data_IF_132982173170
#
_entry.id   IF_132982173170
#
_cell.length_a   1.000
_cell.length_b   1.000
_cell.length_c   1.000
_cell.angle_alpha   90.00
_cell.angle_beta   90.00
_cell.angle_gamma   90.00
#
_symmetry.space_group_name_H-M   'P 1'
#
loop_
_entity.id
_entity.type
_entity.pdbx_description
1 polymer ?
#
# COMPACT_ATOMS: atom_id res chain seq x y z
N UNK A 1 -14.34 -42.75 -14.19
CA UNK A 1 -13.81 -41.11 -14.16
C UNK A 1 -14.30 -40.18 -13.83
N UNK A 2 -13.53 -40.61 -12.31
CA UNK A 2 -14.35 -39.77 -10.91
C UNK A 2 -13.43 -38.34 -10.91
N UNK A 3 -14.05 -37.26 -11.23
CA UNK A 3 -13.16 -36.12 -11.24
C UNK A 3 -13.37 -35.69 -9.79
N UNK A 4 -12.37 -35.41 -8.88
CA UNK A 4 -12.10 -34.83 -7.84
C UNK A 4 -12.24 -32.94 -7.84
N UNK A 5 -13.52 -32.36 -7.62
CA UNK A 5 -12.80 -31.39 -7.68
C UNK A 5 -12.42 -30.96 -6.50
N UNK A 6 -10.80 -30.47 -6.95
CA UNK A 6 -10.28 -29.93 -5.93
C UNK A 6 -10.57 -28.78 -5.31
N UNK A 7 -11.18 -28.92 -4.17
CA UNK A 7 -12.21 -27.82 -3.39
C UNK A 7 -10.78 -26.64 -2.97
N UNK A 8 -10.44 -25.79 -3.66
CA UNK A 8 -9.09 -24.84 -2.91
C UNK A 8 -9.59 -24.44 -1.61
N UNK A 9 -8.24 -24.91 -0.58
CA UNK A 9 -8.60 -24.07 0.67
C UNK A 9 -9.06 -22.78 0.95
N UNK A 10 -9.91 -22.73 1.82
CA UNK A 10 -9.90 -21.41 1.74
C UNK A 10 -9.65 -20.24 2.15
N UNK A 11 -9.68 -19.53 1.62
CA UNK A 11 -8.66 -18.21 1.67
C UNK A 11 -8.96 -17.77 2.67
N UNK A 12 -8.07 -17.42 3.28
CA UNK A 12 -8.43 -16.80 5.21
C UNK A 12 -8.80 -15.53 5.06
N UNK A 13 -9.77 -15.05 5.37
CA UNK A 13 -10.80 -13.88 5.13
C UNK A 13 -9.36 -12.77 5.67
N UNK A 14 -9.07 -11.57 5.04
CA UNK A 14 -8.28 -10.20 5.39
C UNK A 14 -8.76 -9.74 6.97
N UNK A 15 -10.03 -9.74 7.31
CA UNK A 15 -10.37 -9.46 8.90
C UNK A 15 -11.58 -10.47 9.52
N UNK A 16 -11.27 -11.03 10.87
CA UNK A 16 -12.10 -11.59 11.35
C UNK A 16 -13.35 -10.40 11.60
N UNK A 17 -14.71 -10.60 12.17
CA UNK A 17 -15.52 -10.15 12.36
C UNK A 17 -15.12 -8.65 13.14
N UNK A 18 -14.40 -8.93 14.05
CA UNK A 18 -14.29 -8.18 15.33
C UNK A 18 -13.35 -7.02 14.39
N UNK A 19 -12.61 -7.47 13.87
CA UNK A 19 -10.88 -6.38 13.35
C UNK A 19 -12.65 -5.69 12.15
N UNK A 20 -13.18 -6.66 11.52
CA UNK A 20 -13.54 -5.62 10.09
C UNK A 20 -14.60 -4.60 10.93
N UNK A 21 -15.27 -4.57 12.61
CA UNK A 21 -15.91 -4.04 13.08
C UNK A 21 -14.99 -2.60 13.89
N UNK A 22 -14.23 -3.05 14.10
CA UNK A 22 -12.94 -1.93 14.35
C UNK A 22 -12.47 -0.69 13.16
N UNK A 23 -12.34 -1.64 12.41
CA UNK A 23 -11.93 -0.70 10.91
C UNK A 23 -13.18 -0.26 10.18
N UNK A 24 -14.33 -0.38 10.41
CA UNK A 24 -15.67 0.26 9.75
C UNK A 24 -15.82 1.22 11.15
N UNK A 25 -15.63 1.17 12.44
CA UNK A 25 -15.87 2.45 13.06
C UNK A 25 -14.46 3.69 13.24
N UNK A 26 -13.34 3.28 12.71
CA UNK A 26 -12.38 3.67 12.91
C UNK A 26 -12.11 4.98 11.77
N UNK A 27 -11.68 6.25 12.51
CA UNK A 27 -11.81 7.24 11.77
C UNK A 27 -10.49 7.52 10.49
N UNK A 28 -9.24 6.39 11.46
CA UNK A 28 -8.10 6.15 10.50
C UNK A 28 -7.92 5.74 8.88
N UNK A 29 -9.25 5.16 8.85
CA UNK A 29 -9.73 4.08 7.76
C UNK A 29 -9.89 5.35 6.20
N UNK A 30 -10.37 6.39 6.96
CA UNK A 30 -10.31 7.70 5.78
C UNK A 30 -9.68 7.73 5.81
N UNK A 31 -8.62 8.38 6.93
CA UNK A 31 -7.11 9.01 6.81
C UNK A 31 -6.22 8.05 5.82
N UNK A 32 -6.17 7.29 5.89
CA UNK A 32 -5.65 6.33 5.23
C UNK A 32 -6.31 6.01 3.83
N UNK A 33 -7.75 6.39 3.55
CA UNK A 33 -8.23 5.86 2.35
C UNK A 33 -8.00 7.60 1.35
N UNK A 34 -7.77 8.68 2.62
CA UNK A 34 -7.22 10.03 1.31
C UNK A 34 -5.94 9.96 1.42
N UNK A 35 -4.63 9.63 2.07
CA UNK A 35 -3.22 9.64 2.48
C UNK A 35 -2.64 8.63 0.91
N UNK A 36 -3.44 7.23 0.78
CA UNK A 36 -3.65 6.53 -0.26
C UNK A 36 -3.28 7.28 -1.89
N UNK A 37 -4.48 7.94 -2.13
CA UNK A 37 -4.40 8.56 -3.57
C UNK A 37 -3.32 9.83 -2.92
N UNK A 38 -3.29 10.77 -2.61
CA UNK A 38 -2.27 11.56 -2.16
C UNK A 38 -1.10 11.56 -2.30
N UNK A 39 -0.37 9.93 -1.77
CA UNK A 39 0.97 9.53 -2.30
C UNK A 39 1.03 9.19 -3.28
N UNK A 40 0.19 8.85 -4.00
CA UNK A 40 0.12 8.20 -5.47
C UNK A 40 0.41 9.25 -6.53
N UNK A 41 -0.25 10.61 -6.22
CA UNK A 41 -0.10 11.80 -6.78
C UNK A 41 1.08 12.27 -6.66
N UNK A 42 2.10 12.23 -5.68
CA UNK A 42 3.01 12.79 -5.23
C UNK A 42 4.22 11.75 -5.47
N UNK A 43 4.35 10.63 -5.42
CA UNK A 43 4.65 9.80 -6.36
C UNK A 43 4.49 10.19 -7.83
N UNK A 44 4.09 10.72 -8.42
CA UNK A 44 3.76 10.41 -10.31
C UNK A 44 4.66 11.73 -10.75
N UNK A 45 4.33 13.10 -9.55
CA UNK A 45 4.75 14.27 -9.63
C UNK A 45 6.63 13.95 -9.71
N UNK A 46 6.81 13.05 -8.33
CA UNK A 46 8.19 13.06 -8.32
C UNK A 46 8.92 12.08 -9.35
N UNK A 47 8.45 11.24 -9.93
CA UNK A 47 9.00 9.82 -10.37
C UNK A 47 9.20 11.44 -11.73
N UNK A 48 8.50 12.05 -12.54
CA UNK A 48 8.01 12.42 -13.64
C UNK A 48 9.64 13.78 -13.53
N UNK A 49 9.86 14.32 -12.56
CA UNK A 49 10.94 14.91 -11.90
C UNK A 49 12.33 14.43 -12.03
N UNK A 50 12.49 13.38 -11.77
CA UNK A 50 13.67 12.56 -11.37
C UNK A 50 13.57 12.12 -12.97
N UNK A 51 13.05 11.46 -13.88
CA UNK A 51 13.51 11.13 -15.13
C UNK A 51 13.37 12.04 -16.05
N UNK A 52 13.04 13.38 -15.57
CA UNK A 52 13.19 14.30 -16.57
C UNK A 52 15.01 15.16 -15.95
N UNK A 53 15.06 14.93 -15.26
CA UNK A 53 16.52 15.27 -14.78
C UNK A 53 17.44 14.61 -15.38
N UNK A 54 16.79 13.10 -14.93
CA UNK A 54 18.17 12.34 -15.74
C UNK A 54 18.21 11.93 -16.92
N UNK A 55 17.33 12.34 -17.65
CA UNK A 55 17.15 12.46 -19.73
C UNK A 55 18.11 13.84 -19.80
N UNK A 56 17.72 14.91 -18.97
CA UNK A 56 18.50 16.24 -19.19
C UNK A 56 18.93 17.21 -18.66
N UNK A 57 19.52 15.83 -17.30
CA UNK A 57 20.72 16.55 -16.37
C UNK A 57 20.03 17.90 -16.16
N UNK A 58 18.60 18.60 -16.36
CA UNK A 58 18.11 19.96 -16.11
C UNK A 58 17.25 19.07 -14.77
N UNK A 59 16.88 20.69 -13.92
CA UNK A 59 15.94 20.63 -12.73
C UNK A 59 15.79 19.72 -11.41
N UNK A 60 17.69 19.33 -11.63
CA UNK A 60 17.63 18.59 -10.15
C UNK A 60 17.34 18.95 -9.04
N UNK A 61 16.64 20.54 -8.41
CA UNK A 61 16.83 21.43 -7.26
C UNK A 61 14.56 20.43 -7.34
N UNK A 62 14.36 20.71 -8.17
CA UNK A 62 13.29 20.38 -8.40
C UNK A 62 12.61 18.89 -8.03
N UNK A 63 13.97 18.01 -8.46
CA UNK A 63 13.53 16.25 -8.73
C UNK A 63 13.75 16.24 -6.51
N UNK A 64 14.67 16.94 -6.46
CA UNK A 64 15.23 16.88 -5.05
C UNK A 64 14.10 16.95 -3.85
N UNK A 65 13.59 18.37 -4.09
CA UNK A 65 12.77 18.91 -3.39
C UNK A 65 11.27 17.50 -3.21
N UNK A 66 10.87 17.58 -4.68
CA UNK A 66 9.86 16.34 -5.06
C UNK A 66 10.15 14.88 -3.92
N UNK A 67 10.95 13.97 -3.79
CA UNK A 67 11.43 13.58 -3.29
C UNK A 67 11.78 13.57 -1.85
N UNK A 68 11.81 14.59 -1.15
CA UNK A 68 11.57 15.04 0.30
C UNK A 68 10.72 14.86 0.42
N UNK A 69 9.56 16.16 -0.42
CA UNK A 69 8.36 16.22 -0.11
C UNK A 69 7.25 14.71 -0.04
N UNK A 70 8.11 14.04 -0.93
CA UNK A 70 7.45 12.25 -0.83
C UNK A 70 7.71 11.60 0.14
N UNK A 71 9.23 11.67 0.79
CA UNK A 71 9.12 11.22 1.99
C UNK A 71 8.86 11.66 2.66
N UNK A 72 8.04 13.04 3.18
CA UNK A 72 7.43 13.61 4.24
C UNK A 72 6.10 12.88 4.30
N UNK A 73 5.66 12.41 3.34
CA UNK A 73 4.16 12.48 3.13
C UNK A 73 4.38 10.68 3.12
N UNK A 74 5.56 9.91 3.22
CA UNK A 74 5.61 8.37 3.49
C UNK A 74 5.63 8.01 4.65
N UNK A 75 6.40 9.46 5.68
CA UNK A 75 6.91 9.37 6.79
C UNK A 75 5.29 9.52 7.70
N UNK A 76 4.39 10.47 7.06
CA UNK A 76 3.02 10.53 7.30
C UNK A 76 2.03 9.70 7.25
N UNK A 77 1.80 8.58 6.13
CA UNK A 77 1.12 7.90 5.78
C UNK A 77 2.04 6.62 6.64
N UNK A 78 2.75 5.90 7.30
CA UNK A 78 3.55 5.40 7.70
C UNK A 78 3.07 5.33 9.28
N UNK A 79 3.25 6.53 9.69
CA UNK A 79 2.77 6.57 11.00
C UNK A 79 1.28 6.63 11.09
N UNK A 80 0.23 6.75 10.48
CA UNK A 80 -0.82 6.85 10.65
C UNK A 80 -1.21 5.77 10.27
N UNK A 81 -0.51 4.96 9.61
CA UNK A 81 -0.87 3.67 8.97
C UNK A 81 -0.85 2.69 10.51
N UNK A 82 0.43 2.70 10.67
CA UNK A 82 0.57 1.62 11.90
C UNK A 82 -0.41 2.14 13.40
N UNK A 83 -0.82 3.76 13.75
CA UNK A 83 -2.08 3.70 14.59
C UNK A 83 -3.18 3.32 14.27
N UNK A 84 -3.30 2.96 12.33
CA UNK A 84 -4.45 2.11 11.97
C UNK A 84 -4.35 0.33 12.39
N UNK A 85 -3.55 0.34 12.27
CA UNK A 85 -3.44 -1.23 12.67
C UNK A 85 -3.08 -1.69 13.94
N UNK A 86 -2.48 -0.58 14.62
CA UNK A 86 -3.00 -0.75 16.22
C UNK A 86 -4.37 -0.43 16.51
N UNK A 87 -5.32 -0.19 16.04
CA UNK A 87 -6.36 -0.19 16.28
C UNK A 87 -7.31 -1.48 15.87
N UNK A 88 -7.20 -1.32 14.63
CA UNK A 88 -8.01 -3.21 14.40
C UNK A 88 -6.99 -4.34 14.69
N UNK A 89 -5.69 -4.28 14.29
CA UNK A 89 -5.47 -5.64 15.10
C UNK A 89 -4.58 -5.82 16.28
N UNK A 90 -4.48 -4.80 17.05
CA UNK A 90 -3.79 -4.58 18.27
C UNK A 90 -2.47 -4.69 17.92
N UNK A 91 -1.79 -4.39 17.29
CA UNK A 91 -0.40 -4.41 16.38
C UNK A 91 0.35 -3.04 15.64
N UNK A 92 1.05 -2.40 15.46
CA UNK A 92 1.40 -1.63 14.99
C UNK A 92 1.89 -1.55 13.84
N UNK A 93 2.67 -2.48 13.43
CA UNK A 93 2.33 -3.02 11.89
C UNK A 93 3.35 -4.86 12.14
N UNK A 94 2.94 -5.51 10.95
CA UNK A 94 2.94 -6.74 10.49
C UNK A 94 2.09 -7.71 11.32
N UNK A 95 1.00 -7.24 11.03
CA UNK A 95 -0.53 -8.09 11.16
C UNK A 95 -0.20 -9.77 10.29
N UNK A 96 -0.43 -10.29 10.67
CA UNK A 96 0.03 -11.29 9.84
C UNK A 96 -0.90 -11.19 8.27
N UNK A 97 -1.95 -10.79 8.32
CA UNK A 97 -2.92 -9.89 6.95
C UNK A 97 -1.65 -9.45 6.28
N UNK A 98 -0.86 -8.56 6.49
CA UNK A 98 -0.13 -7.23 6.45
C UNK A 98 1.10 -7.54 6.20
N UNK A 99 1.56 -8.92 6.37
CA UNK A 99 2.82 -8.77 6.53
C UNK A 99 3.90 -8.25 5.81
N UNK A 100 3.63 -8.70 4.44
CA UNK A 100 4.48 -8.54 3.03
C UNK A 100 4.43 -7.49 2.48
N UNK A 101 3.21 -6.16 2.67
CA UNK A 101 2.98 -5.38 2.68
C UNK A 101 4.09 -4.36 3.62
N UNK A 102 4.32 -4.50 4.91
CA UNK A 102 4.83 -3.88 5.73
C UNK A 102 6.43 -4.16 5.38
N UNK A 103 6.79 -5.26 5.06
CA UNK A 103 8.29 -5.88 4.73
C UNK A 103 8.17 -4.77 3.53
N UNK A 104 7.86 -4.80 2.69
CA UNK A 104 7.87 -3.61 1.50
C UNK A 104 7.79 -2.17 1.55
N UNK A 105 7.20 -1.90 2.62
CA UNK A 105 6.89 -0.56 3.33
C UNK A 105 8.33 -0.12 3.84
N UNK A 106 8.07 -0.89 4.68
CA UNK A 106 9.64 -0.85 5.44
C UNK A 106 11.18 -0.61 4.36
N UNK A 107 10.82 -1.67 3.42
CA UNK A 107 12.07 -1.44 2.26
C UNK A 107 12.10 0.16 1.56
N UNK A 108 10.84 0.67 1.36
CA UNK A 108 10.36 1.80 0.94
C UNK A 108 10.82 3.20 1.99
N UNK A 109 10.82 2.67 3.32
CA UNK A 109 10.88 4.10 3.61
C UNK A 109 12.57 3.84 3.96
N UNK A 110 13.21 2.71 4.37
CA UNK A 110 14.82 2.42 4.41
C UNK A 110 15.15 3.11 2.92
N UNK A 111 15.20 3.39 1.60
CA UNK A 111 15.37 3.89 0.90
C UNK A 111 15.20 5.40 0.62
N UNK A 112 13.94 5.94 0.97
CA UNK A 112 13.78 6.79 1.35
C UNK A 112 14.39 7.66 2.44
N UNK A 113 14.60 7.06 3.46
CA UNK A 113 15.98 7.63 4.41
C UNK A 113 17.05 7.71 4.06
N UNK A 114 17.92 6.43 3.10
CA UNK A 114 19.01 6.31 2.55
C UNK A 114 19.30 7.82 1.19
N UNK A 115 18.07 7.73 0.90
CA UNK A 115 18.08 9.03 -0.37
C UNK A 115 18.42 10.37 0.52
N UNK A 116 17.44 11.01 1.94
CA UNK A 116 17.33 11.99 2.63
C UNK A 116 19.38 12.07 2.95
N UNK A 117 20.08 11.07 3.41
CA UNK A 117 21.36 11.08 3.94
C UNK A 117 22.34 10.89 2.24
N UNK A 118 22.10 10.40 1.11
CA UNK A 118 22.48 10.68 0.40
C UNK A 118 22.92 11.55 -0.33
N UNK A 119 21.52 12.68 -0.30
CA UNK A 119 21.42 14.39 -0.65
C UNK A 119 23.05 14.95 -0.05
N UNK A 120 23.49 14.46 1.21
CA UNK A 120 25.16 15.16 2.13
C UNK A 120 25.79 14.41 1.43
N UNK A 121 26.29 13.53 0.92
CA UNK A 121 27.22 11.94 0.72
C UNK A 121 27.36 11.61 -0.23
N UNK A 122 26.30 11.86 -1.75
CA UNK A 122 26.69 11.41 -2.64
C UNK A 122 26.51 12.28 -3.80
N UNK A 123 26.94 11.96 -5.47
CA UNK A 123 26.72 12.88 -6.68
C UNK A 123 25.00 12.66 -6.55
N UNK A 124 24.32 13.75 -7.47
CA UNK A 124 23.35 14.07 -7.68
C UNK A 124 22.74 12.75 -8.64
N UNK A 125 23.47 12.04 -9.55
CA UNK A 125 22.65 10.80 -10.38
C UNK A 125 22.74 9.22 -9.52
N UNK A 126 23.70 9.32 -8.59
CA UNK A 126 23.37 8.22 -7.88
C UNK A 126 22.14 8.36 -6.51
N UNK A 127 22.06 9.79 -6.24
CA UNK A 127 21.06 9.85 -5.57
C UNK A 127 19.80 9.84 -5.99
N UNK A 128 19.23 10.08 -7.59
CA UNK A 128 18.45 9.81 -8.10
C UNK A 128 18.00 7.84 -8.37
N UNK A 129 19.29 7.68 -8.67
CA UNK A 129 18.96 5.94 -8.58
C UNK A 129 18.56 5.63 -7.23
N UNK A 130 18.81 5.85 -6.49
CA UNK A 130 18.22 5.53 -5.06
C UNK A 130 16.56 5.77 -4.66
N UNK A 131 16.71 6.84 -5.42
CA UNK A 131 14.96 7.41 -5.82
C UNK A 131 14.11 6.13 -6.34
N UNK A 132 14.61 6.76 -7.36
CA UNK A 132 13.94 5.35 -8.66
C UNK A 132 14.06 3.89 -8.32
N UNK A 133 15.27 3.28 -6.86
CA UNK A 133 14.69 1.89 -6.82
C UNK A 133 13.62 2.55 -5.27
N UNK A 134 13.52 3.06 -5.02
CA UNK A 134 12.36 3.44 -3.78
C UNK A 134 11.09 3.66 -4.52
N UNK A 135 10.87 4.00 -5.17
CA UNK A 135 9.80 3.97 -6.79
C UNK A 135 9.17 2.58 -6.88
N UNK A 136 10.46 1.72 -7.37
CA UNK A 136 10.59 0.49 -7.95
C UNK A 136 9.94 -0.36 -6.72
N UNK A 137 10.36 -0.36 -5.69
CA UNK A 137 9.90 -0.97 -4.53
C UNK A 137 8.19 -0.34 -3.91
N UNK A 138 8.04 0.72 -4.27
CA UNK A 138 6.57 1.00 -3.87
C UNK A 138 5.62 1.02 -5.09
N UNK A 139 6.01 0.53 -6.38
CA UNK A 139 5.36 -0.45 -7.07
C UNK A 139 4.80 -1.49 -6.82
N UNK A 140 6.05 -2.24 -6.45
CA UNK A 140 5.62 -3.72 -5.86
C UNK A 140 4.60 -3.17 -4.84
N UNK A 141 4.88 -2.38 -4.05
CA UNK A 141 3.84 -2.54 -2.12
C UNK A 141 2.37 -1.81 -3.28
N UNK A 142 2.71 -1.05 -4.00
CA UNK A 142 1.04 -0.73 -4.42
C UNK A 142 0.07 -1.87 -5.15
N UNK A 143 0.95 -2.43 -5.76
CA UNK A 143 0.48 -4.00 -6.65
C UNK A 143 -0.27 -4.45 -5.92
N UNK A 144 0.62 -5.22 -4.52
CA UNK A 144 0.01 -5.90 -3.75
C UNK A 144 -1.30 -5.23 -3.04
N UNK A 145 -1.51 -4.48 -2.94
CA UNK A 145 -2.49 -3.73 -1.81
C UNK A 145 -3.71 -3.31 -3.18
N UNK A 146 -3.32 -3.33 -4.43
CA UNK A 146 -4.47 -3.07 -5.64
C UNK A 146 -5.25 -4.86 -5.90
N UNK A 147 -4.26 -5.75 -5.69
CA UNK A 147 -4.75 -7.36 -5.81
C UNK A 147 -5.81 -7.55 -4.61
N UNK A 148 -5.30 -7.10 -3.28
CA UNK A 148 -6.14 -7.28 -2.04
C UNK A 148 -7.19 -6.91 -2.01
N UNK A 149 -7.12 -5.51 -2.88
CA UNK A 149 -8.59 -4.52 -2.88
C UNK A 149 -9.63 -5.37 -3.77
N UNK A 150 -8.97 -5.52 -4.88
CA UNK A 150 -9.92 -7.15 -5.94
C UNK A 150 -10.67 -8.24 -5.28
N UNK A 151 -9.89 -9.05 -4.68
CA UNK A 151 -9.88 -10.01 -4.18
C UNK A 151 -10.85 -9.71 -3.11
N UNK A 152 -11.12 -8.77 -2.07
CA UNK A 152 -12.12 -8.16 -1.41
C UNK A 152 -13.23 -8.22 -1.65
N UNK A 153 -12.92 -7.28 -2.62
CA UNK A 153 -14.44 -6.88 -3.57
C UNK A 153 -15.25 -8.08 -4.06
N UNK A 154 -14.03 -8.83 -4.65
CA UNK A 154 -14.77 -10.42 -5.03
C UNK A 154 -15.79 -10.84 -4.38
N UNK A 155 -14.93 -11.17 -3.19
CA UNK A 155 -15.35 -12.13 -2.38
C UNK A 155 -16.76 -11.36 -1.40
N UNK A 156 -16.87 -10.16 -1.58
CA UNK A 156 -18.12 -9.38 -0.67
C UNK A 156 -18.98 -9.70 -1.83
N UNK A 157 -18.98 -9.34 -3.41
CA UNK A 157 -20.26 -9.89 -4.67
C UNK A 157 -20.52 -11.76 -4.30
N UNK A 158 -19.58 -12.02 -4.20
CA UNK A 158 -19.75 -13.86 -3.33
C UNK A 158 -21.05 -14.10 -2.53
N UNK A 159 -20.86 -13.52 -1.10
CA UNK A 159 -21.44 -13.48 -0.24
C UNK A 159 -22.54 -12.74 -0.58
N UNK A 160 -22.63 -11.91 -1.13
CA UNK A 160 -24.38 -11.14 -1.62
C UNK A 160 -25.01 -11.79 -2.38
N UNK A 161 -24.52 -12.57 -3.24
CA UNK A 161 -24.85 -13.99 -4.08
C UNK A 161 -25.73 -14.96 -3.55
N UNK A 162 -24.76 -15.34 -2.50
CA UNK A 162 -25.09 -16.54 -1.57
C UNK A 162 -26.09 -16.09 -0.84
N UNK A 163 -26.05 -15.09 -0.22
CA UNK A 163 -27.15 -14.89 0.82
C UNK A 163 -28.56 -14.56 0.06
N UNK A 164 -28.93 -13.65 -1.30
CA UNK A 164 -29.50 -13.38 -2.02
C UNK A 164 -30.24 -15.24 -2.51
N UNK A 165 -29.50 -16.43 -2.68
CA UNK A 165 -29.78 -17.70 -2.71
C UNK A 165 -30.22 -18.35 -1.96
N UNK A 166 -29.89 -18.13 -0.72
CA UNK A 166 -30.54 -18.37 0.72
C UNK A 166 -31.55 -18.00 0.62
N UNK A 167 -31.94 -16.78 0.70
CA UNK A 167 -33.54 -15.83 1.09
C UNK A 167 -34.13 -16.48 -0.27
N UNK A 168 -33.66 -16.53 -1.08
CA UNK A 168 -34.88 -17.23 -2.31
C UNK A 168 -35.32 -18.33 -2.07
N UNK A 169 -34.79 -19.25 -1.40
CA UNK A 169 -34.37 -20.72 -1.19
C UNK A 169 -35.41 -21.20 -0.10
N UNK A 170 -35.74 -19.82 0.72
CA UNK A 170 -36.33 -19.87 2.03
C UNK A 170 -38.17 -19.38 1.98
N UNK A 171 -38.22 -18.59 0.82
CA UNK A 171 -39.43 -18.14 0.12
C UNK A 171 -40.19 -18.89 -0.30
N UNK A 172 -39.78 -20.34 -0.75
CA UNK A 172 -40.09 -21.58 -1.53
C UNK A 172 -40.74 -22.23 -0.80
#
# INVERSE_FOLDING_TARGET
MTQHSASQPPRRPLYTPEERRRRDESSWTLVQGILAPVQFVVFLISLYLVLRYLATGEGYLAATISVIVKTLVLYTIMITGSIWEKVVFGKYLFAESFFWEDVFSMLVLALHTAYLIAIFTLDSQTQMFIALAAYSTYIINAGQFLIKLRAARLEGQRKDSAQDSVLAGAAE
#
